data_IF_919973136535
#
_entry.id   IF_919973136535
#
_cell.length_a   1.000
_cell.length_b   1.000
_cell.length_c   1.000
_cell.angle_alpha   90.00
_cell.angle_beta   90.00
_cell.angle_gamma   90.00
#
_symmetry.space_group_name_H-M   'P 1'
#
loop_
_entity.id
_entity.type
_entity.pdbx_description
1 polymer ?
#
# COMPACT_ATOMS: atom_id res chain seq x y z
N UNK A 1 12.20 -10.39 16.83
CA UNK A 1 10.99 -10.52 15.55
C UNK A 1 12.24 -10.43 14.13
N UNK A 2 12.06 -11.47 13.58
CA UNK A 2 13.49 -11.72 12.40
C UNK A 2 12.95 -10.56 11.20
N UNK A 3 14.03 -9.76 11.32
CA UNK A 3 14.21 -8.67 9.99
C UNK A 3 14.47 -10.62 9.17
N UNK A 4 13.70 -10.70 8.05
CA UNK A 4 14.10 -11.61 6.91
C UNK A 4 15.36 -11.23 5.98
N UNK A 5 16.15 -11.89 5.84
CA UNK A 5 17.35 -11.69 5.16
C UNK A 5 17.17 -10.35 3.94
N UNK A 6 18.18 -9.50 3.82
CA UNK A 6 18.50 -9.09 2.88
C UNK A 6 18.91 -10.16 0.93
N UNK A 7 17.71 -9.41 0.29
CA UNK A 7 18.05 -10.29 -0.86
C UNK A 7 19.12 -10.94 -1.00
N UNK A 8 19.56 -11.66 -1.70
CA UNK A 8 21.35 -12.08 -1.95
C UNK A 8 21.66 -11.45 -2.90
N UNK A 9 22.85 -11.37 -3.59
CA UNK A 9 23.19 -10.97 -4.77
C UNK A 9 22.84 -11.69 -6.49
N UNK A 10 22.64 -12.92 -6.02
CA UNK A 10 22.38 -13.79 -7.12
C UNK A 10 20.45 -14.20 -7.56
N UNK A 11 19.94 -13.63 -6.23
CA UNK A 11 18.53 -13.79 -6.05
C UNK A 11 18.31 -12.69 -6.80
N UNK A 12 18.31 -11.53 -6.83
CA UNK A 12 18.99 -9.72 -7.52
C UNK A 12 18.71 -10.37 -9.39
N UNK A 13 19.52 -11.52 -9.84
CA UNK A 13 19.79 -11.60 -11.13
C UNK A 13 17.95 -11.98 -11.51
N UNK A 14 17.72 -13.29 -11.08
CA UNK A 14 16.51 -13.43 -10.86
C UNK A 14 15.10 -12.39 -11.11
N UNK A 15 15.48 -11.74 -10.02
CA UNK A 15 14.47 -10.90 -10.12
C UNK A 15 14.22 -9.61 -11.04
N UNK A 16 15.31 -9.08 -11.28
CA UNK A 16 15.69 -8.55 -12.47
C UNK A 16 15.46 -9.07 -13.94
N UNK A 17 15.70 -10.25 -14.41
CA UNK A 17 15.52 -11.23 -15.74
C UNK A 17 13.42 -10.96 -15.54
N UNK A 18 12.88 -11.53 -14.33
CA UNK A 18 11.55 -11.60 -14.11
C UNK A 18 10.93 -9.74 -14.71
N UNK A 19 11.33 -8.83 -13.90
CA UNK A 19 10.88 -7.62 -14.10
C UNK A 19 11.18 -7.07 -15.58
N UNK A 20 12.44 -7.63 -16.12
CA UNK A 20 12.77 -6.88 -17.39
C UNK A 20 11.51 -7.38 -18.35
N UNK A 21 11.39 -8.96 -18.48
CA UNK A 21 10.27 -9.55 -19.34
C UNK A 21 8.70 -8.88 -19.03
N UNK A 22 8.87 -8.71 -17.80
CA UNK A 22 7.37 -8.19 -17.56
C UNK A 22 6.77 -6.60 -16.86
N UNK A 23 7.59 -5.43 -16.97
CA UNK A 23 7.46 -4.42 -16.63
C UNK A 23 6.91 -3.49 -17.25
N UNK A 24 6.94 -3.28 -18.36
CA UNK A 24 6.03 -2.34 -19.25
C UNK A 24 4.06 -2.63 -19.57
N UNK A 25 4.43 -3.95 -19.59
CA UNK A 25 3.20 -4.73 -19.86
C UNK A 25 2.38 -4.68 -18.69
N UNK A 26 3.33 -4.91 -17.69
CA UNK A 26 2.10 -4.17 -16.04
C UNK A 26 2.04 -3.11 -15.64
N UNK A 27 2.76 -2.04 -16.51
CA UNK A 27 2.89 -0.74 -15.67
C UNK A 27 2.17 -0.20 -16.61
N UNK A 28 1.51 -0.36 -17.95
CA UNK A 28 0.74 -0.18 -18.39
C UNK A 28 -0.70 -0.07 -18.30
N UNK A 29 -0.74 -1.02 -17.51
CA UNK A 29 -2.00 -1.31 -16.84
C UNK A 29 -3.03 -0.43 -16.01
N UNK A 30 -1.93 0.38 -15.29
CA UNK A 30 -2.01 1.10 -14.39
C UNK A 30 -3.10 2.31 -15.03
N UNK A 31 -4.24 2.37 -14.37
CA UNK A 31 -5.30 3.64 -14.61
C UNK A 31 -5.47 4.80 -13.46
N UNK A 32 -5.16 5.58 -14.11
CA UNK A 32 -5.14 6.96 -13.57
C UNK A 32 -6.04 7.64 -13.89
N UNK A 33 -7.46 6.83 -14.59
CA UNK A 33 -8.65 6.78 -14.41
C UNK A 33 -9.43 6.85 -12.73
N UNK A 34 -8.69 5.80 -12.33
CA UNK A 34 -9.21 4.97 -11.05
C UNK A 34 -8.51 5.64 -9.79
N UNK A 35 -6.98 5.93 -10.27
CA UNK A 35 -5.74 6.50 -8.61
C UNK A 35 -5.25 8.08 -9.81
N UNK A 36 -5.84 8.96 -9.67
CA UNK A 36 -5.76 10.08 -10.49
C UNK A 36 -4.47 10.60 -9.78
N UNK A 37 -3.41 11.26 -10.28
CA UNK A 37 -1.89 11.90 -9.73
C UNK A 37 -2.32 13.17 -8.94
N UNK A 38 -3.15 13.73 -9.51
CA UNK A 38 -3.37 15.32 -8.71
C UNK A 38 -4.19 14.99 -7.64
N UNK A 39 -5.11 14.39 -7.37
CA UNK A 39 -5.55 14.24 -5.78
C UNK A 39 -4.74 13.56 -4.81
N UNK A 40 -3.65 12.56 -5.49
CA UNK A 40 -2.87 11.65 -4.82
C UNK A 40 -2.21 12.16 -4.19
N UNK A 41 -1.74 13.74 -4.98
CA UNK A 41 -0.52 14.50 -4.80
C UNK A 41 -1.45 15.52 -3.28
N UNK A 42 -2.23 15.94 -3.68
CA UNK A 42 -3.10 16.94 -2.93
C UNK A 42 -3.11 16.03 -1.31
N UNK A 43 -3.77 15.15 -1.69
CA UNK A 43 -3.67 14.36 0.17
C UNK A 43 -2.31 14.38 0.56
N UNK A 44 -1.61 13.69 -0.05
CA UNK A 44 -0.04 14.09 0.21
C UNK A 44 0.10 14.85 0.93
N UNK A 45 0.18 16.08 0.39
CA UNK A 45 0.50 17.42 0.84
C UNK A 45 -0.22 17.89 2.41
N UNK A 46 -1.63 18.04 2.09
CA UNK A 46 -2.54 18.10 3.20
C UNK A 46 -1.98 17.04 4.36
N UNK A 47 -2.11 15.59 4.45
CA UNK A 47 -2.39 14.49 5.23
C UNK A 47 -0.75 15.01 5.77
N UNK A 48 0.65 15.06 5.58
CA UNK A 48 1.75 14.83 5.87
C UNK A 48 1.99 16.81 6.32
N UNK A 49 1.50 17.48 6.27
CA UNK A 49 1.13 18.78 6.77
C UNK A 49 0.33 19.09 8.09
N UNK A 50 -0.09 17.79 8.57
CA UNK A 50 -1.04 17.60 9.31
C UNK A 50 -2.18 18.87 9.42
N UNK A 51 -3.11 18.91 8.53
CA UNK A 51 -4.01 20.29 8.29
C UNK A 51 -4.90 19.42 9.13
N UNK A 52 -5.64 20.99 9.35
CA UNK A 52 -7.27 20.46 10.86
C UNK A 52 -8.41 19.62 9.91
N UNK A 53 -8.01 20.21 8.05
CA UNK A 53 -9.48 19.69 7.50
C UNK A 53 -8.16 19.04 6.05
N UNK A 54 -8.58 17.49 6.69
CA UNK A 54 -8.07 17.38 5.33
C UNK A 54 -9.71 16.15 5.06
N UNK A 55 -9.73 15.61 3.30
CA UNK A 55 -10.44 14.57 2.84
C UNK A 55 -10.35 13.51 2.80
N UNK A 56 -10.60 12.81 4.05
CA UNK A 56 -10.13 11.65 4.47
C UNK A 56 -10.90 10.90 3.38
N UNK A 57 -12.33 11.16 2.86
CA UNK A 57 -13.10 10.52 2.26
C UNK A 57 -12.60 10.17 0.86
N UNK A 58 -12.29 11.00 0.27
CA UNK A 58 -11.63 10.81 -1.14
C UNK A 58 -10.39 10.56 -1.31
N UNK A 59 -8.93 10.72 -0.51
CA UNK A 59 -8.29 10.29 0.03
C UNK A 59 -8.69 8.14 0.51
N UNK A 60 -9.56 7.97 1.26
CA UNK A 60 -9.73 6.13 0.83
C UNK A 60 -10.51 5.91 0.10
N UNK A 61 -11.40 6.37 -0.48
CA UNK A 61 -11.51 6.01 -1.77
C UNK A 61 -10.69 5.78 -3.12
N UNK A 62 -9.82 7.13 -3.12
CA UNK A 62 -8.55 6.34 -3.91
C UNK A 62 -7.89 5.56 -3.52
N UNK A 63 -7.89 5.39 -2.38
CA UNK A 63 -6.65 4.07 -2.27
C UNK A 63 -7.63 2.93 -2.68
N UNK A 64 -8.91 2.28 -2.48
CA UNK A 64 -9.66 1.22 -2.59
C UNK A 64 -10.14 1.15 -4.12
N UNK A 65 -9.54 2.59 -5.10
CA UNK A 65 -9.80 2.27 -6.70
C UNK A 65 -11.31 2.40 -6.61
N UNK A 66 -11.77 3.36 -5.81
CA UNK A 66 -13.46 3.87 -5.82
C UNK A 66 -13.73 5.23 -6.27
N UNK A 67 -12.42 5.81 -6.48
CA UNK A 67 -12.31 7.19 -7.13
C UNK A 67 -13.74 7.84 -7.78
N UNK A 68 -14.16 8.86 -7.34
CA UNK A 68 -15.99 9.34 -8.42
C UNK A 68 -16.59 8.58 -8.15
N UNK A 69 -16.38 7.70 -7.04
CA UNK A 69 -17.90 6.32 -6.73
C UNK A 69 -19.15 7.16 -5.83
N UNK A 70 -20.36 7.26 -5.81
CA UNK A 70 -21.04 7.36 -4.83
C UNK A 70 -21.39 6.36 -4.09
N UNK A 71 -21.43 5.19 -4.56
CA UNK A 71 -21.76 3.62 -4.19
C UNK A 71 -21.22 2.86 -3.51
N UNK A 72 -20.28 3.29 -2.53
CA UNK A 72 -19.11 2.01 -1.78
C UNK A 72 -20.05 1.35 -0.53
N UNK A 73 -19.21 0.09 -0.25
CA UNK A 73 -19.98 -0.52 1.28
C UNK A 73 -20.18 0.36 2.33
N UNK A 74 -21.25 0.14 3.12
CA UNK A 74 -21.53 0.72 4.61
C UNK A 74 -20.57 0.38 5.51
N UNK A 75 -19.86 -0.41 5.29
CA UNK A 75 -18.47 -0.83 6.08
C UNK A 75 -17.23 -0.04 5.89
N UNK A 76 -17.35 0.66 4.71
CA UNK A 76 -16.37 1.40 4.25
C UNK A 76 -16.31 3.18 5.05
N UNK A 77 -17.73 3.28 4.42
CA UNK A 77 -18.28 4.74 5.06
C UNK A 77 -17.88 4.74 6.76
N UNK A 78 -18.60 3.44 7.50
CA UNK A 78 -18.30 3.53 8.60
C UNK A 78 -16.82 3.83 9.42
N UNK A 79 -16.17 3.38 8.47
CA UNK A 79 -14.58 3.51 9.16
C UNK A 79 -14.04 4.57 8.41
N UNK A 80 -14.10 5.47 7.42
CA UNK A 80 -14.14 6.69 7.33
C UNK A 80 -14.71 7.61 7.96
N UNK A 81 -15.50 7.43 8.89
CA UNK A 81 -16.19 8.49 10.13
C UNK A 81 -15.19 8.02 11.34
N UNK A 82 -14.92 6.65 11.55
CA UNK A 82 -14.10 6.53 12.53
C UNK A 82 -13.42 7.43 12.48
N UNK A 83 -12.30 7.14 11.29
CA UNK A 83 -11.38 7.79 11.14
C UNK A 83 -11.09 9.28 11.27
N UNK A 84 -12.19 9.87 10.70
CA UNK A 84 -12.61 11.30 10.86
C UNK A 84 -12.80 12.01 12.08
N UNK A 85 -13.41 10.99 12.77
CA UNK A 85 -13.29 11.45 14.78
C UNK A 85 -11.89 11.04 15.06
N UNK A 86 -11.41 10.65 14.63
CA UNK A 86 -9.97 10.33 15.01
C UNK A 86 -8.82 11.27 14.77
N UNK A 87 -8.98 11.94 13.65
CA UNK A 87 -8.08 12.38 13.50
C UNK A 87 -7.59 14.20 14.03
N UNK A 88 -8.65 14.57 15.32
CA UNK A 88 -8.43 15.70 15.78
C UNK A 88 -7.46 15.05 17.10
N UNK A 89 -7.35 14.18 17.50
CA UNK A 89 -6.68 13.29 18.53
C UNK A 89 -5.47 12.79 18.07
N UNK A 90 -5.23 12.36 16.97
CA UNK A 90 -4.07 11.77 16.22
C UNK A 90 -3.43 13.21 15.50
N UNK A 91 -3.77 14.20 15.52
CA UNK A 91 -2.69 15.38 15.23
C UNK A 91 -3.16 15.95 16.88
N UNK A 92 -3.33 16.30 17.38
CA UNK A 92 -2.96 16.53 18.87
C UNK A 92 -2.12 15.38 19.36
N UNK A 93 -2.05 14.47 19.41
CA UNK A 93 -1.00 13.09 19.60
C UNK A 93 0.48 13.40 19.45
N UNK A 94 0.21 13.97 18.24
CA UNK A 94 1.77 14.17 17.35
C UNK A 94 2.18 15.99 17.96
N UNK A 95 1.74 16.59 17.91
CA UNK A 95 1.44 17.85 18.92
C UNK A 95 2.10 17.66 20.16
N UNK A 96 1.73 16.74 20.94
CA UNK A 96 1.59 16.61 22.32
C UNK A 96 3.51 15.94 22.06
N UNK A 97 3.63 14.98 21.61
CA UNK A 97 5.21 14.40 21.76
C UNK A 97 6.13 15.41 21.46
N UNK A 98 7.51 15.10 22.68
CA UNK A 98 8.79 15.83 22.67
C UNK A 98 9.68 15.18 21.31
N UNK A 99 8.74 14.97 20.34
CA UNK A 99 9.92 14.75 19.43
C UNK A 99 8.92 13.92 18.22
N UNK A 100 8.94 14.65 16.86
CA UNK A 100 7.94 14.10 15.65
C UNK A 100 7.72 12.51 15.42
N UNK A 101 6.53 12.26 15.51
CA UNK A 101 5.31 11.25 15.76
C UNK A 101 6.54 10.08 14.59
N UNK A 102 7.70 9.46 14.33
CA UNK A 102 8.25 8.24 13.43
C UNK A 102 7.25 7.56 12.93
N UNK A 103 7.92 7.16 11.63
CA UNK A 103 6.78 6.68 10.67
C UNK A 103 6.05 5.46 11.36
N UNK A 104 7.14 4.43 12.26
CA UNK A 104 6.48 3.69 12.69
C UNK A 104 5.68 3.64 13.80
N UNK A 105 5.78 4.81 14.91
CA UNK A 105 4.83 5.37 15.77
C UNK A 105 3.43 5.63 15.26
N UNK A 106 3.69 6.64 13.84
CA UNK A 106 2.45 6.80 12.96
C UNK A 106 1.90 5.59 12.79
N UNK A 107 2.46 4.61 12.20
CA UNK A 107 1.65 3.35 12.19
C UNK A 107 1.14 2.46 13.61
N UNK A 108 1.39 2.30 14.36
CA UNK A 108 1.38 1.70 15.75
C UNK A 108 0.15 2.66 16.15
N UNK A 109 0.23 3.48 16.63
CA UNK A 109 -0.89 4.33 16.97
C UNK A 109 -1.77 4.60 15.88
N UNK A 110 -2.26 4.63 14.56
CA UNK A 110 -3.39 4.33 13.67
C UNK A 110 -3.76 2.39 13.90
N UNK A 111 -2.92 1.57 14.32
CA UNK A 111 -3.52 0.13 13.91
C UNK A 111 -4.04 -0.09 15.37
N UNK A 112 -3.59 0.38 16.78
CA UNK A 112 -4.28 0.75 17.99
C UNK A 112 -5.38 1.27 18.01
N UNK A 113 -6.09 2.46 17.33
CA UNK A 113 -6.90 3.04 17.14
C UNK A 113 -7.96 2.40 16.18
N UNK A 114 -7.44 1.34 15.36
CA UNK A 114 -8.37 0.81 13.83
C UNK A 114 -8.71 -0.72 14.51
N UNK A 115 -7.53 -0.89 14.87
CA UNK A 115 -7.39 -2.27 15.37
C UNK A 115 -6.77 -3.17 14.23
N UNK A 116 -6.24 -4.71 14.15
CA UNK A 116 -5.14 -5.22 13.13
C UNK A 116 -5.45 -5.51 12.49
N UNK A 117 -6.98 -5.86 11.97
CA UNK A 117 -7.73 -6.18 10.74
C UNK A 117 -7.73 -5.12 9.99
N UNK A 118 -7.16 -3.83 9.97
CA UNK A 118 -7.65 -2.57 9.16
C UNK A 118 -5.96 -2.55 8.70
N UNK A 119 -5.16 -3.10 8.98
CA UNK A 119 -3.71 -2.73 7.91
C UNK A 119 -3.35 -2.06 7.37
N UNK A 120 -4.41 -2.00 5.83
CA UNK A 120 -4.19 -1.77 5.11
C UNK A 120 -4.22 -0.05 4.96
N UNK A 121 -5.51 0.50 5.87
CA UNK A 121 -5.92 1.64 6.74
C UNK A 121 -4.73 2.38 7.08
N UNK A 122 -4.46 1.30 7.81
CA UNK A 122 -3.11 2.37 9.13
C UNK A 122 -1.86 2.49 7.99
N UNK A 123 -1.55 1.21 7.05
CA UNK A 123 -0.14 1.53 6.40
C UNK A 123 -0.72 2.68 5.36
N UNK A 124 -1.85 3.16 4.78
CA UNK A 124 -2.20 4.11 4.38
C UNK A 124 -1.85 5.33 4.46
N UNK A 125 -2.48 5.38 5.70
CA UNK A 125 -2.59 6.93 6.77
C UNK A 125 -1.43 6.83 6.52
N UNK A 126 -0.54 6.57 7.48
CA UNK A 126 1.09 6.10 7.73
C UNK A 126 1.73 6.27 6.51
N UNK A 127 1.72 5.92 5.10
CA UNK A 127 2.05 6.59 4.07
C UNK A 127 1.56 8.05 4.06
N UNK A 128 0.67 8.54 3.59
CA UNK A 128 -0.24 9.97 3.28
C UNK A 128 0.71 11.04 4.33
N UNK A 129 0.87 11.20 5.97
CA UNK A 129 1.32 11.04 7.04
C UNK A 129 3.31 11.58 6.12
N UNK A 130 3.65 10.18 6.13
CA UNK A 130 5.07 10.37 5.50
C UNK A 130 5.58 9.38 4.20
N UNK A 131 4.88 10.64 3.36
CA UNK A 131 5.16 9.80 2.23
C UNK A 131 6.07 9.77 1.79
N UNK A 132 7.33 10.62 1.97
CA UNK A 132 8.76 10.38 1.31
C UNK A 132 9.39 9.08 2.26
N UNK A 133 8.71 8.39 3.31
CA UNK A 133 9.48 7.44 4.19
C UNK A 133 8.53 6.70 4.15
N UNK A 134 7.53 6.40 3.49
CA UNK A 134 6.83 4.96 3.70
C UNK A 134 6.01 4.64 2.44
N UNK A 135 6.17 3.94 1.57
CA UNK A 135 5.46 3.00 0.17
C UNK A 135 4.68 3.39 0.64
N UNK A 136 3.51 2.81 -0.27
CA UNK A 136 2.37 2.52 -0.33
C UNK A 136 2.07 0.81 -0.28
N UNK A 137 1.96 0.25 0.65
CA UNK A 137 1.33 -1.14 0.59
C UNK A 137 0.23 -1.46 0.75
N UNK A 138 0.01 -2.61 -0.28
CA UNK A 138 -1.66 -3.32 -0.19
C UNK A 138 -0.79 -4.97 -0.73
N UNK A 139 -1.83 -5.63 -0.65
CA UNK A 139 -2.04 -7.16 -0.64
C UNK A 139 -1.35 -7.22 -2.35
N UNK A 140 -1.31 -6.39 -2.90
CA UNK A 140 -0.90 -6.59 -4.69
C UNK A 140 0.52 -6.33 -4.48
N UNK A 141 1.02 -5.29 -4.26
CA UNK A 141 2.59 -5.13 -3.37
C UNK A 141 2.96 -6.29 -3.02
N UNK A 142 2.71 -6.66 -2.04
CA UNK A 142 3.10 -7.65 -1.13
C UNK A 142 3.10 -8.76 -2.02
N UNK A 143 2.33 -9.03 -2.73
CA UNK A 143 2.18 -10.25 -3.04
C UNK A 143 3.31 -10.33 -4.62
N UNK A 144 3.23 -9.53 -5.04
CA UNK A 144 4.81 -9.02 -5.90
C UNK A 144 5.66 -9.29 -5.57
N UNK A 145 6.26 -8.54 -3.78
CA UNK A 145 7.59 -8.88 -3.35
C UNK A 145 7.74 -10.12 -3.54
N UNK A 146 6.77 -11.15 -2.65
CA UNK A 146 7.00 -12.33 -2.38
C UNK A 146 7.08 -13.42 -3.24
N UNK A 147 6.60 -12.97 -4.70
CA UNK A 147 6.60 -13.71 -5.59
C UNK A 147 8.57 -13.61 -6.28
N UNK A 148 8.84 -12.48 -6.47
CA UNK A 148 9.47 -12.01 -7.05
C UNK A 148 10.60 -12.51 -6.05
N UNK A 149 10.90 -12.28 -4.94
CA UNK A 149 11.85 -13.31 -3.78
C UNK A 149 11.52 -14.65 -3.88
N UNK A 150 10.81 -15.19 -4.61
CA UNK A 150 10.66 -16.87 -4.41
C UNK A 150 10.54 -17.09 -2.47
N UNK A 151 9.92 -16.42 -1.90
CA UNK A 151 10.34 -16.66 -0.17
C UNK A 151 9.34 -17.76 -0.27
N UNK A 152 10.02 -19.15 0.60
CA UNK A 152 9.73 -19.81 0.44
C UNK A 152 8.67 -19.70 1.78
N UNK A 153 7.15 -20.69 1.60
CA UNK A 153 6.27 -20.37 2.97
C UNK A 153 5.60 -18.57 3.24
N UNK A 154 6.14 -18.12 2.06
CA UNK A 154 5.47 -16.79 2.15
C UNK A 154 4.55 -15.91 2.84
N UNK A 155 4.16 -15.33 3.83
CA UNK A 155 2.66 -14.66 4.21
C UNK A 155 1.89 -14.43 2.79
N UNK A 156 0.31 -14.49 3.04
CA UNK A 156 -0.59 -14.11 2.20
C UNK A 156 -0.72 -12.74 1.77
N UNK A 157 -0.41 -12.14 3.11
CA UNK A 157 -1.09 -10.93 3.34
C UNK A 157 -0.31 -10.04 4.29
N UNK A 158 -0.04 -8.86 4.14
CA UNK A 158 1.10 -7.93 4.86
C UNK A 158 -0.01 -7.70 6.10
N UNK A 159 0.75 -7.31 7.26
CA UNK A 159 0.15 -7.49 8.98
C UNK A 159 1.13 -6.75 9.31
N UNK A 160 2.49 -6.41 9.85
CA UNK A 160 3.04 -5.29 10.59
C UNK A 160 3.65 -4.44 10.15
N UNK A 161 4.53 -3.98 10.71
CA UNK A 161 5.42 -2.75 10.35
C UNK A 161 6.63 -3.65 9.42
N UNK A 162 7.33 -4.18 9.70
CA UNK A 162 8.43 -4.58 9.09
C UNK A 162 7.85 -5.39 7.68
N UNK A 163 6.65 -5.71 7.21
CA UNK A 163 6.21 -6.03 5.83
C UNK A 163 6.19 -4.73 5.07
N UNK A 164 6.02 -3.27 6.00
CA UNK A 164 6.09 -2.12 5.08
C UNK A 164 7.83 -1.69 4.90
N UNK A 165 8.49 -1.91 6.02
CA UNK A 165 10.10 -2.24 5.58
C UNK A 165 10.94 -2.61 4.39
N UNK A 166 10.62 -4.14 5.19
CA UNK A 166 10.95 -5.02 3.84
C UNK A 166 10.14 -4.53 2.37
N UNK A 167 8.97 -3.76 1.87
CA UNK A 167 8.37 -3.46 1.07
C UNK A 167 9.58 -2.19 0.18
N UNK A 168 9.93 -1.34 1.08
CA UNK A 168 10.58 0.12 0.97
C UNK A 168 12.27 -0.44 0.72
N UNK A 169 12.67 -1.10 1.27
CA UNK A 169 13.73 -1.71 0.75
C UNK A 169 14.19 -2.08 -0.30
N UNK A 170 13.18 -3.37 -0.86
CA UNK A 170 13.05 -4.03 -2.07
C UNK A 170 12.95 -3.13 -2.95
N UNK A 171 11.55 -1.59 -2.58
CA UNK A 171 11.55 -0.72 -4.05
C UNK A 171 12.92 0.06 -4.41
N UNK A 172 13.33 0.47 -3.28
CA UNK A 172 14.54 1.24 -3.18
C UNK A 172 16.04 0.63 -3.92
N UNK A 173 15.85 -0.52 -3.70
CA UNK A 173 16.98 -1.50 -4.59
C UNK A 173 16.82 -2.04 -5.63
N UNK A 174 15.41 -2.38 -6.06
CA UNK A 174 14.69 -2.58 -7.31
C UNK A 174 15.02 -1.58 -8.42
N UNK A 175 13.95 -0.19 -7.78
CA UNK A 175 14.24 1.24 -8.54
C UNK A 175 15.69 1.35 -9.03
N UNK A 176 16.79 1.55 -8.13
CA UNK A 176 18.08 1.71 -8.29
C UNK A 176 18.76 0.41 -9.52
N UNK A 177 18.59 -0.80 -9.20
CA UNK A 177 19.06 -1.78 -9.80
C UNK A 177 18.64 -1.49 -11.29
N UNK A 178 17.51 -1.23 -11.50
CA UNK A 178 16.33 -1.21 -12.76
C UNK A 178 16.49 -0.17 -13.64
N UNK A 179 16.91 1.32 -12.76
CA UNK A 179 17.42 2.52 -13.46
C UNK A 179 15.86 2.94 -13.83
N UNK A 180 14.64 3.02 -13.22
CA UNK A 180 13.49 3.33 -13.13
C UNK A 180 12.96 3.97 -11.93
N UNK A 181 12.74 5.25 -11.63
CA UNK A 181 11.92 6.07 -10.71
C UNK A 181 11.02 4.72 -9.34
N UNK A 182 10.85 5.09 -8.13
CA UNK A 182 10.52 4.19 -7.13
C UNK A 182 8.55 4.05 -7.41
N UNK A 183 8.58 5.03 -7.86
CA UNK A 183 7.01 5.54 -8.09
C UNK A 183 6.38 4.39 -9.56
N UNK A 184 7.28 4.36 -10.39
CA UNK A 184 6.92 3.59 -11.39
C UNK A 184 6.87 1.98 -11.31
N UNK A 185 7.99 2.22 -9.96
CA UNK A 185 7.90 0.46 -9.50
C UNK A 185 6.71 0.04 -9.06
N UNK A 186 6.58 0.92 -8.26
CA UNK A 186 5.37 0.86 -7.42
C UNK A 186 4.07 0.56 -7.80
N UNK A 187 4.15 1.30 -9.08
CA UNK A 187 2.58 0.78 -10.23
C UNK A 187 2.74 -0.50 -10.59
N UNK A 188 4.34 -0.67 -11.09
CA UNK A 188 4.20 -1.86 -12.05
C UNK A 188 3.62 -3.04 -10.88
N UNK A 189 4.46 -3.25 -9.48
CA UNK A 189 4.40 -4.06 -8.50
C UNK A 189 2.59 -4.35 -8.19
N UNK A 190 2.14 -2.96 -8.44
CA UNK A 190 0.51 -3.29 -7.71
C UNK A 190 -0.13 -3.76 -9.00
N UNK A 191 0.28 -3.97 -10.38
CA UNK A 191 -0.59 -4.40 -11.60
C UNK A 191 0.03 -6.01 -11.53
N UNK A 192 1.44 -6.02 -11.53
CA UNK A 192 2.07 -7.51 -11.59
C UNK A 192 1.55 -8.50 -10.40
N UNK A 193 1.36 -7.67 -9.10
CA UNK A 193 0.59 -8.52 -7.84
C UNK A 193 -0.80 -8.96 -8.18
N UNK A 194 -1.60 -7.92 -8.77
CA UNK A 194 -3.28 -8.12 -8.98
C UNK A 194 -3.36 -9.26 -9.74
N UNK A 195 -2.15 -9.43 -10.97
CA UNK A 195 -2.12 -10.72 -11.93
C UNK A 195 -1.82 -11.93 -11.49
N UNK A 196 -0.66 -11.62 -10.52
CA UNK A 196 -0.92 -13.49 -10.15
C UNK A 196 -1.45 -14.45 -8.68
N UNK A 197 -3.02 -13.06 -9.15
CA UNK A 197 -3.92 -13.76 -8.13
C UNK A 197 -4.73 -15.24 -8.81
N UNK A 198 -4.59 -16.57 -8.54
CA UNK A 198 -5.32 -17.25 -9.42
C UNK A 198 -6.70 -16.93 -9.88
N UNK A 199 -7.18 -16.98 -10.82
CA UNK A 199 -8.26 -16.97 -11.87
C UNK A 199 -9.15 -17.86 -10.98
N UNK A 200 -10.33 -18.10 -10.16
CA UNK A 200 -11.13 -18.57 -9.63
C UNK A 200 -11.44 -19.51 -11.10
N UNK A 201 -11.59 -20.41 -10.84
CA UNK A 201 -11.93 -21.27 -12.33
C UNK A 201 -13.41 -21.22 -11.63
N UNK A 202 -14.37 -20.04 -12.91
CA UNK A 202 -15.90 -20.84 -12.26
C UNK A 202 -16.50 -21.59 -12.55
N UNK A 203 -16.60 -22.54 -11.48
CA UNK A 203 -17.21 -23.96 -11.89
C UNK A 203 -18.73 -23.94 -12.26
N UNK A 204 -18.94 -25.09 -13.33
CA UNK A 204 -19.64 -25.17 -14.18
C UNK A 204 -21.51 -24.66 -13.31
N UNK A 205 -21.98 -23.65 -13.80
CA UNK A 205 -23.18 -23.82 -13.27
C UNK A 205 -24.14 -25.13 -13.32
N UNK A 206 -24.61 -25.66 -12.03
CA UNK A 206 -25.31 -26.87 -12.68
C UNK A 206 -26.68 -26.43 -12.63
N UNK A 207 -26.62 -26.43 -13.89
CA UNK A 207 -28.54 -26.76 -14.35
C UNK A 207 -29.27 -27.54 -13.55
N UNK A 208 -30.19 -26.91 -13.26
CA UNK A 208 -30.94 -27.74 -12.23
C UNK A 208 -31.82 -28.36 -13.46
N UNK A 209 -31.58 -30.47 -13.07
CA UNK A 209 -33.35 -30.82 -13.52
C UNK A 209 -34.26 -30.55 -12.45
#
# INVERSE_FOLDING_TARGET
MDMEEPIKPAEWQRVLDEVKKTYTSYLERYSYKKYPAREYESFKDTFSALTEKVDLSAALLWKWGHWGKRNYPSKQRALIRTIEARWPYFRHWVSSSIGQASPQATFDWWTKQLGQRRYITSAYLTHLIHPQQVPIIDQHNFRALNHLRQTPSAKKKPSNWCDIVQLKHFLREASERYQRPEIEFDKYLMMYGRALKPRKVRSPRKEQA
#
